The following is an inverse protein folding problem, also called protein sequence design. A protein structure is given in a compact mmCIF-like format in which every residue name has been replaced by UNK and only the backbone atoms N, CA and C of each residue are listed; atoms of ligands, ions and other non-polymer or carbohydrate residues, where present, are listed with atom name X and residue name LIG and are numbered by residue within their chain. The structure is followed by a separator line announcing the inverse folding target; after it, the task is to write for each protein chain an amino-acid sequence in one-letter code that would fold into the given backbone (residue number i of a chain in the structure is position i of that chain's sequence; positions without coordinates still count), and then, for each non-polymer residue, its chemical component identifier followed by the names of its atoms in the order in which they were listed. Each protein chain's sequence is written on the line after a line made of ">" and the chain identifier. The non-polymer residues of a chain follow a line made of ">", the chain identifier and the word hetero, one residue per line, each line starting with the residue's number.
data_IF_145048074846
#
_entry.id   IF_145048074846
#
_cell.length_a   1.000
_cell.length_b   1.000
_cell.length_c   1.000
_cell.angle_alpha   90.00
_cell.angle_beta   90.00
_cell.angle_gamma   90.00
#
_symmetry.space_group_name_H-M   'P 1'
#
loop_
_entity.id
_entity.type
_entity.pdbx_description
1 polymer ?
#
# COMPACT_ATOMS: atom_id res chain seq x y z
N UNK A 1 -38.37 -11.27 23.97
CA UNK A 1 -37.38 -11.16 24.74
C UNK A 1 -36.91 -9.75 25.31
N UNK A 2 -36.18 -9.57 26.55
CA UNK A 2 -36.05 -7.85 26.83
C UNK A 2 -34.66 -8.02 27.44
N UNK A 3 -33.55 -7.03 27.27
CA UNK A 3 -32.64 -6.54 27.80
C UNK A 3 -32.50 -5.53 28.44
N UNK A 4 -31.83 -5.34 29.26
CA UNK A 4 -31.76 -4.18 30.42
C UNK A 4 -30.42 -4.24 30.80
N UNK A 5 -29.83 -2.81 30.88
CA UNK A 5 -28.52 -2.66 31.53
C UNK A 5 -28.29 -2.41 33.09
N UNK A 6 -27.52 -2.87 33.79
CA UNK A 6 -27.22 -2.50 34.67
C UNK A 6 -25.67 -2.61 35.58
N UNK A 7 -25.73 -1.88 36.62
CA UNK A 7 -24.40 -1.97 37.57
C UNK A 7 -24.53 -2.76 38.83
N UNK A 8 -23.16 -4.03 38.96
CA UNK A 8 -23.34 -4.78 40.11
C UNK A 8 -22.99 -3.68 41.56
N UNK A 9 -23.73 -3.73 42.30
CA UNK A 9 -23.64 -2.80 43.94
C UNK A 9 -22.06 -3.28 44.63
N UNK A 10 -21.08 -2.43 44.07
CA UNK A 10 -19.94 -3.04 44.68
C UNK A 10 -20.14 -3.13 46.66
N UNK A 11 -19.52 -4.31 47.38
CA UNK A 11 -19.76 -4.58 49.20
C UNK A 11 -19.00 -3.36 49.58
N UNK A 12 -18.72 -2.18 49.10
CA UNK A 12 -17.74 -1.18 50.03
C UNK A 12 -18.70 -0.16 49.56
N UNK A 13 -19.03 0.62 50.70
CA UNK A 13 -20.11 1.72 50.50
C UNK A 13 -19.70 2.63 50.55
N UNK A 14 -18.05 3.05 50.56
CA UNK A 14 -17.22 4.58 50.93
C UNK A 14 -16.51 5.04 50.29
N UNK A 15 -16.32 4.60 48.69
CA UNK A 15 -15.11 5.39 47.85
C UNK A 15 -16.40 6.09 46.99
N UNK A 16 -16.44 7.44 46.97
CA UNK A 16 -16.96 8.22 46.11
C UNK A 16 -16.14 8.28 45.16
N UNK A 17 -15.26 8.11 44.22
CA UNK A 17 -14.64 7.64 43.17
C UNK A 17 -14.42 6.38 42.29
N UNK A 18 -15.05 5.54 42.98
CA UNK A 18 -15.51 4.24 42.33
C UNK A 18 -16.21 4.00 41.54
N UNK A 19 -15.39 3.79 40.22
CA UNK A 19 -16.26 3.70 38.74
C UNK A 19 -16.93 1.89 38.90
N UNK A 20 -18.09 2.03 38.17
CA UNK A 20 -19.05 0.73 38.19
C UNK A 20 -18.86 0.17 37.06
N UNK A 21 -18.78 -0.95 36.34
CA UNK A 21 -18.92 -1.80 34.63
C UNK A 21 -20.32 -1.75 34.72
N UNK A 22 -20.87 -0.97 33.68
CA UNK A 22 -22.38 -1.46 32.94
C UNK A 22 -22.25 -2.98 32.47
N UNK A 23 -23.08 -3.55 32.81
CA UNK A 23 -23.49 -5.07 32.46
C UNK A 23 -24.79 -4.62 31.55
N UNK A 24 -24.69 -5.62 30.71
CA UNK A 24 -25.88 -6.30 29.80
C UNK A 24 -26.67 -7.22 30.36
N UNK A 25 -27.70 -7.21 30.07
CA UNK A 25 -28.85 -8.47 31.02
C UNK A 25 -29.59 -9.22 29.80
N UNK A 26 -29.72 -10.36 29.14
CA UNK A 26 -30.66 -10.68 27.93
C UNK A 26 -31.64 -11.44 29.30
N UNK A 27 -32.73 -11.29 28.67
CA UNK A 27 -33.86 -12.64 29.12
C UNK A 27 -34.60 -12.93 27.83
N UNK A 28 -35.01 -14.12 27.79
CA UNK A 28 -35.64 -14.82 27.00
C UNK A 28 -36.54 -15.86 27.21
N UNK A 29 -37.37 -15.79 27.88
CA UNK A 29 -38.08 -16.99 28.50
C UNK A 29 -37.16 -17.77 29.53
N UNK A 30 -36.29 -18.84 29.28
CA UNK A 30 -36.11 -19.55 30.59
C UNK A 30 -34.29 -19.00 30.52
N UNK A 31 -33.95 -18.36 28.95
CA UNK A 31 -32.68 -17.65 29.01
C UNK A 31 -32.62 -16.61 29.90
N UNK A 32 -31.21 -16.79 30.70
CA UNK A 32 -31.09 -15.10 31.39
C UNK A 32 -29.52 -15.21 31.34
N UNK A 33 -28.60 -14.31 30.32
CA UNK A 33 -27.06 -14.62 30.02
C UNK A 33 -27.16 -12.65 30.36
N UNK A 34 -26.27 -13.14 30.57
CA UNK A 34 -24.95 -11.71 31.37
C UNK A 34 -23.65 -11.12 30.78
N UNK A 35 -23.23 -10.06 29.93
CA UNK A 35 -22.09 -9.72 30.12
C UNK A 35 -21.78 -8.18 30.68
N UNK A 36 -20.46 -8.07 30.74
CA UNK A 36 -19.72 -6.57 31.12
C UNK A 36 -19.44 -6.21 29.81
N UNK A 37 -19.95 -4.88 30.02
CA UNK A 37 -19.81 -3.54 28.58
C UNK A 37 -18.02 -3.04 29.27
N UNK A 38 -17.75 -2.16 28.40
CA UNK A 38 -16.14 -1.34 28.70
C UNK A 38 -16.93 -0.09 29.41
N UNK A 39 -18.46 0.48 29.35
CA UNK A 39 -18.68 0.78 29.89
C UNK A 39 -19.20 1.54 31.34
N UNK A 40 -17.88 2.42 32.10
CA UNK A 40 -18.15 2.29 33.17
C UNK A 40 -19.21 3.94 33.59
N UNK A 41 -19.39 3.74 34.83
CA UNK A 41 -20.47 4.96 35.53
C UNK A 41 -20.18 4.92 37.43
N UNK A 42 -20.22 5.90 38.22
CA UNK A 42 -20.29 6.24 39.64
C UNK A 42 -21.67 5.76 39.76
N UNK A 43 -21.34 4.67 40.58
CA UNK A 43 -22.86 3.98 41.48
C UNK A 43 -23.64 5.04 41.98
N UNK A 44 -23.53 6.20 41.98
CA UNK A 44 -23.91 7.14 42.62
C UNK A 44 -25.05 8.09 41.44
N UNK A 45 -24.23 8.03 40.35
CA UNK A 45 -25.18 8.50 39.38
C UNK A 45 -25.75 7.67 38.34
N UNK A 46 -25.62 6.51 38.81
CA UNK A 46 -26.70 5.44 37.76
C UNK A 46 -28.47 5.61 38.16
N UNK A 47 -29.12 5.33 37.05
CA UNK A 47 -30.47 5.42 37.23
C UNK A 47 -30.85 4.02 36.84
N UNK A 48 -31.61 3.04 37.85
CA UNK A 48 -32.00 1.71 37.40
C UNK A 48 -32.90 1.54 36.45
N UNK A 49 -33.82 3.07 36.26
CA UNK A 49 -35.21 3.01 35.73
C UNK A 49 -34.98 3.43 33.87
N UNK A 50 -33.69 4.47 34.32
CA UNK A 50 -33.82 4.82 32.86
C UNK A 50 -32.32 4.26 32.51
N UNK A 51 -31.93 3.28 33.08
CA UNK A 51 -30.30 2.59 32.17
C UNK A 51 -29.36 3.53 31.73
N UNK A 52 -29.32 4.45 32.78
CA UNK A 52 -28.58 5.67 32.53
C UNK A 52 -28.25 6.41 33.55
N UNK A 53 -27.77 7.73 32.93
CA UNK A 53 -27.79 8.91 34.01
C UNK A 53 -29.02 9.25 34.69
N UNK A 54 -28.63 9.53 36.19
CA UNK A 54 -29.88 10.42 37.04
C UNK A 54 -29.88 11.46 36.45
N UNK A 55 -31.00 12.41 36.36
CA UNK A 55 -31.74 13.97 36.19
C UNK A 55 -30.44 14.78 36.13
N UNK A 56 -30.43 14.39 37.99
CA UNK A 56 -29.91 16.06 38.58
C UNK A 56 -28.64 14.91 39.05
N UNK A 57 -27.80 15.33 38.27
CA UNK A 57 -25.84 14.82 38.89
C UNK A 57 -25.30 16.12 39.01
N UNK A 58 -25.06 16.41 39.61
CA UNK A 58 -23.91 17.20 40.08
C UNK A 58 -22.28 16.94 39.49
N UNK A 59 -21.45 17.99 39.11
CA UNK A 59 -20.20 17.89 38.24
C UNK A 59 -19.70 17.34 37.40
N UNK A 60 -20.58 16.43 36.44
CA UNK A 60 -21.01 15.47 35.40
C UNK A 60 -21.55 16.74 33.91
N UNK A 61 -20.31 16.87 32.73
CA UNK A 61 -20.85 17.80 31.77
C UNK A 61 -22.21 16.89 30.94
N UNK A 62 -22.86 17.73 30.55
CA UNK A 62 -24.48 17.18 30.14
C UNK A 62 -23.86 16.61 28.70
N UNK A 63 -22.83 16.83 27.78
CA UNK A 63 -22.22 15.78 26.57
C UNK A 63 -21.74 14.73 27.46
N UNK A 64 -21.56 14.59 28.56
CA UNK A 64 -20.86 13.16 29.41
C UNK A 64 -22.09 12.34 29.43
N UNK A 65 -23.00 13.00 29.98
CA UNK A 65 -24.06 12.18 30.32
C UNK A 65 -25.13 11.89 29.07
N UNK A 66 -25.26 12.60 28.05
CA UNK A 66 -25.68 12.20 26.78
C UNK A 66 -25.12 11.37 25.82
N UNK A 67 -23.42 11.41 25.95
CA UNK A 67 -22.85 10.41 25.61
C UNK A 67 -23.14 9.10 25.53
N UNK A 68 -23.04 8.87 27.47
CA UNK A 68 -22.88 7.51 28.25
C UNK A 68 -24.26 7.05 27.72
N UNK A 69 -25.20 7.83 27.82
CA UNK A 69 -27.14 7.36 27.70
C UNK A 69 -27.03 6.98 26.03
N UNK A 70 -26.82 7.79 24.85
CA UNK A 70 -26.49 7.12 23.81
C UNK A 70 -26.01 5.59 23.53
N UNK A 71 -24.56 5.70 23.63
CA UNK A 71 -24.16 4.55 24.10
C UNK A 71 -24.69 3.21 24.77
N UNK A 72 -25.20 3.55 25.84
CA UNK A 72 -26.33 2.38 26.20
C UNK A 72 -27.30 2.17 25.26
N UNK A 73 -28.07 3.12 25.04
CA UNK A 73 -29.15 2.99 24.26
C UNK A 73 -28.53 2.03 22.87
N UNK A 74 -28.00 2.31 22.40
CA UNK A 74 -27.34 2.12 21.17
C UNK A 74 -26.76 0.21 21.26
N UNK A 75 -25.99 -0.03 21.91
CA UNK A 75 -25.67 -1.29 22.41
C UNK A 75 -26.84 -1.96 22.67
N UNK A 76 -27.81 -1.64 23.48
CA UNK A 76 -29.31 -2.18 23.99
C UNK A 76 -29.94 -2.86 22.68
N UNK A 77 -30.02 -1.72 21.88
CA UNK A 77 -30.47 -2.09 20.52
C UNK A 77 -29.40 -2.66 19.50
N UNK A 78 -28.51 -2.75 19.38
CA UNK A 78 -27.49 -3.79 18.85
C UNK A 78 -27.80 -5.28 19.09
N UNK A 79 -27.97 -5.29 20.58
CA UNK A 79 -28.09 -6.73 21.02
C UNK A 79 -29.55 -7.12 20.62
N UNK A 80 -30.64 -6.29 20.79
CA UNK A 80 -32.34 -6.91 19.95
C UNK A 80 -31.99 -6.86 18.48
N UNK A 81 -31.08 -6.51 17.69
CA UNK A 81 -31.19 -6.48 16.60
C UNK A 81 -30.22 -7.84 16.22
N UNK A 82 -29.35 -8.23 16.67
CA UNK A 82 -28.29 -9.27 16.20
C UNK A 82 -28.78 -10.48 17.36
N UNK A 83 -30.02 -10.68 18.16
CA UNK A 83 -30.10 -11.54 18.82
C UNK A 83 -30.77 -12.87 17.90
N UNK A 84 -30.24 -14.26 18.21
CA UNK A 84 -30.68 -15.38 17.85
C UNK A 84 -31.06 -16.31 18.53
N UNK A 85 -32.03 -17.25 18.86
CA UNK A 85 -32.52 -17.97 19.64
C UNK A 85 -31.85 -19.23 20.38
N UNK A 86 -30.43 -19.70 19.34
CA UNK A 86 -29.65 -20.50 19.96
C UNK A 86 -28.20 -19.28 20.62
N UNK A 87 -28.19 -17.69 20.72
CA UNK A 87 -27.42 -17.41 21.40
C UNK A 87 -27.46 -17.74 23.07
N UNK A 88 -26.02 -17.42 23.66
CA UNK A 88 -25.09 -17.69 24.91
C UNK A 88 -24.47 -16.76 25.35
N UNK A 89 -23.94 -17.02 26.26
CA UNK A 89 -23.36 -15.75 26.89
C UNK A 89 -22.23 -15.21 26.25
N UNK A 90 -21.26 -16.41 25.31
CA UNK A 90 -19.91 -15.66 24.61
C UNK A 90 -21.04 -15.03 23.68
N UNK A 91 -21.90 -15.41 22.82
CA UNK A 91 -22.29 -14.67 21.67
C UNK A 91 -22.51 -12.85 22.54
N UNK A 92 -23.12 -13.02 23.40
CA UNK A 92 -23.25 -11.80 24.19
C UNK A 92 -22.18 -10.47 24.39
N UNK A 93 -21.09 -11.79 24.80
CA UNK A 93 -20.23 -10.50 25.08
C UNK A 93 -19.65 -10.45 23.64
N UNK A 94 -19.33 -10.87 22.47
CA UNK A 94 -19.20 -11.28 21.20
C UNK A 94 -19.40 -9.61 20.70
N UNK A 95 -21.02 -9.70 20.69
CA UNK A 95 -21.98 -8.70 20.57
C UNK A 95 -20.94 -7.60 21.09
N UNK A 96 -20.89 -6.97 22.29
CA UNK A 96 -20.31 -6.18 22.97
C UNK A 96 -19.33 -5.66 22.65
N UNK A 97 -18.03 -6.63 22.61
CA UNK A 97 -16.90 -6.14 21.99
C UNK A 97 -17.14 -6.04 20.33
N UNK A 98 -17.73 -6.28 19.72
CA UNK A 98 -18.11 -5.72 18.44
C UNK A 98 -18.61 -4.12 18.46
N UNK A 99 -19.08 -4.16 19.67
CA UNK A 99 -19.91 -2.62 19.43
C UNK A 99 -18.65 -1.46 19.91
N UNK A 100 -17.80 -2.11 21.35
CA UNK A 100 -16.85 -1.38 21.31
C UNK A 100 -15.56 -1.43 20.20
N UNK A 101 -15.19 -2.43 19.48
CA UNK A 101 -14.20 -2.55 18.88
C UNK A 101 -14.63 -2.67 17.62
N UNK A 102 -15.53 -2.37 16.73
CA UNK A 102 -16.11 -2.88 15.35
C UNK A 102 -14.84 -3.43 14.19
N UNK A 103 -13.43 -2.33 14.18
CA UNK A 103 -12.45 -2.31 13.83
C UNK A 103 -12.03 -3.90 13.71
N UNK A 104 -12.15 -4.78 14.67
CA UNK A 104 -11.77 -6.14 14.86
C UNK A 104 -12.79 -7.23 13.85
N UNK A 105 -13.66 -6.47 13.72
CA UNK A 105 -14.92 -7.46 12.83
C UNK A 105 -15.14 -6.63 11.51
N UNK A 106 -14.40 -6.00 11.07
CA UNK A 106 -14.36 -5.48 9.40
C UNK A 106 -14.01 -6.78 8.67
N UNK A 107 -14.72 -6.61 7.56
CA UNK A 107 -14.07 -7.81 6.71
C UNK A 107 -12.51 -7.13 6.09
N UNK A 108 -11.81 -8.06 5.44
CA UNK A 108 -10.88 -7.22 4.28
C UNK A 108 -11.68 -6.58 3.42
N UNK A 109 -12.71 -6.81 2.50
CA UNK A 109 -13.35 -5.79 1.71
C UNK A 109 -13.67 -4.44 2.26
N UNK A 110 -14.33 -4.26 3.42
CA UNK A 110 -14.92 -3.22 4.22
C UNK A 110 -13.50 -2.15 4.86
N UNK A 111 -12.50 -3.20 5.34
CA UNK A 111 -11.14 -2.56 5.50
C UNK A 111 -10.61 -1.75 4.17
N UNK A 112 -10.56 -2.63 3.05
CA UNK A 112 -10.04 -2.12 1.98
C UNK A 112 -11.04 -0.60 1.60
N UNK A 113 -12.50 -0.72 1.80
CA UNK A 113 -13.15 0.49 1.07
C UNK A 113 -12.57 1.79 1.84
N UNK A 114 -12.49 1.85 3.12
CA UNK A 114 -11.97 2.93 4.01
C UNK A 114 -10.89 3.10 3.93
N UNK A 115 -9.70 2.52 3.55
CA UNK A 115 -8.40 3.08 3.48
C UNK A 115 -7.97 2.01 2.22
N UNK A 116 -8.14 2.37 1.09
CA UNK A 116 -7.68 2.28 -0.12
C UNK A 116 -6.41 1.98 -0.43
N UNK A 117 -5.79 1.20 -0.61
CA UNK A 117 -4.28 1.01 -1.15
C UNK A 117 -3.56 1.71 -2.13
N UNK A 118 -2.95 2.64 -1.36
CA UNK A 118 -1.52 3.41 -2.11
C UNK A 118 -1.24 2.98 -3.17
N UNK A 119 -0.98 3.99 -3.92
CA UNK A 119 -0.57 4.01 -5.24
C UNK A 119 0.97 3.24 -4.96
N UNK A 120 1.97 3.39 -4.16
CA UNK A 120 3.01 2.12 -3.82
C UNK A 120 2.47 0.95 -3.16
N UNK A 121 1.88 0.51 -2.15
CA UNK A 121 1.16 -0.06 -1.89
C UNK A 121 0.70 -1.52 -2.90
N UNK A 122 -0.14 -0.91 -3.93
CA UNK A 122 -0.54 -1.55 -5.40
C UNK A 122 0.63 -2.05 -6.34
N UNK A 123 1.59 -1.17 -6.21
CA UNK A 123 2.80 -1.45 -6.87
C UNK A 123 3.69 -2.85 -6.06
N UNK A 124 3.80 -2.30 -5.24
CA UNK A 124 4.54 -3.83 -4.46
C UNK A 124 3.38 -5.09 -4.86
N UNK A 125 2.20 -4.78 -4.63
CA UNK A 125 1.24 -6.05 -5.06
C UNK A 125 1.74 -6.51 -6.18
N UNK A 126 1.84 -5.91 -7.15
CA UNK A 126 1.98 -6.03 -8.68
C UNK A 126 3.31 -6.50 -8.59
N UNK A 127 4.68 -6.06 -8.30
CA UNK A 127 5.79 -6.98 -8.09
C UNK A 127 5.53 -8.11 -7.27
N UNK A 128 4.66 -8.72 -6.75
CA UNK A 128 4.66 -10.12 -5.86
C UNK A 128 3.98 -10.88 -6.67
N UNK A 129 2.67 -10.38 -7.62
CA UNK A 129 1.80 -10.95 -8.16
C UNK A 129 2.17 -11.46 -9.85
N UNK A 130 2.68 -10.38 -10.16
CA UNK A 130 3.39 -10.76 -11.69
C UNK A 130 4.60 -11.72 -11.78
N UNK A 131 4.30 -12.65 -12.68
CA UNK A 131 5.73 -13.25 -12.98
C UNK A 131 6.85 -12.42 -13.75
N UNK A 132 7.22 -11.74 -13.10
CA UNK A 132 8.58 -11.06 -13.60
C UNK A 132 9.77 -11.72 -12.96
N UNK A 133 10.64 -11.98 -13.81
CA UNK A 133 12.18 -12.21 -13.27
C UNK A 133 12.71 -11.00 -12.32
N UNK A 134 13.57 -11.96 -11.20
CA UNK A 134 14.28 -10.77 -10.37
C UNK A 134 14.63 -9.56 -10.96
N UNK A 135 14.99 -10.01 -12.06
CA UNK A 135 16.11 -8.40 -12.55
C UNK A 135 15.18 -7.52 -13.20
N UNK A 136 14.45 -7.91 -13.86
CA UNK A 136 12.97 -7.36 -14.05
C UNK A 136 12.03 -6.87 -12.58
N UNK A 137 11.87 -7.52 -11.89
CA UNK A 137 11.86 -6.45 -10.41
C UNK A 137 12.36 -5.59 -9.79
N UNK A 138 13.72 -5.93 -10.17
CA UNK A 138 14.33 -5.09 -9.96
C UNK A 138 14.39 -3.32 -10.48
N UNK A 139 14.01 -3.88 -11.68
CA UNK A 139 14.15 -2.35 -12.57
C UNK A 139 12.69 -1.93 -12.76
N UNK A 140 11.23 -2.88 -11.84
CA UNK A 140 10.45 -1.65 -11.88
C UNK A 140 10.67 -1.46 -10.57
N UNK A 141 11.22 -1.90 -9.94
CA UNK A 141 11.30 -0.87 -8.22
C UNK A 141 12.17 0.15 -8.31
N UNK A 142 13.22 0.27 -9.35
CA UNK A 142 14.04 1.74 -9.79
C UNK A 142 12.99 2.55 -9.91
N UNK A 143 11.58 2.52 -10.78
CA UNK A 143 10.38 3.30 -11.83
C UNK A 143 9.71 3.55 -10.27
N UNK A 144 9.42 3.01 -9.08
CA UNK A 144 8.61 2.93 -8.26
C UNK A 144 8.90 4.01 -7.13
N UNK A 145 10.41 4.21 -7.78
CA UNK A 145 11.23 4.86 -6.34
C UNK A 145 11.27 6.36 -7.17
N UNK A 146 11.26 6.13 -8.55
CA UNK A 146 11.22 7.69 -8.83
C UNK A 146 10.00 8.16 -9.07
N UNK A 147 8.46 7.58 -9.30
CA UNK A 147 7.28 7.67 -9.02
C UNK A 147 7.05 8.46 -7.55
N UNK A 148 7.55 7.65 -6.80
CA UNK A 148 7.28 8.09 -5.49
C UNK A 148 8.08 9.62 -4.67
N UNK A 149 9.59 10.01 -5.59
CA UNK A 149 10.36 11.00 -5.46
C UNK A 149 9.17 11.93 -6.27
N UNK A 150 9.03 11.73 -7.32
CA UNK A 150 8.13 12.36 -8.32
C UNK A 150 6.46 12.83 -7.34
N UNK A 151 6.22 12.34 -6.16
CA UNK A 151 4.85 12.26 -5.47
C UNK A 151 5.61 13.07 -4.51
N UNK A 152 6.45 13.70 -4.29
CA UNK A 152 7.12 14.11 -3.15
C UNK A 152 7.64 15.68 -3.72
N UNK A 153 8.17 15.67 -4.91
CA UNK A 153 8.58 16.72 -5.26
C UNK A 153 7.64 17.47 -5.94
N UNK A 154 6.15 16.92 -5.87
CA UNK A 154 4.71 17.78 -6.66
C UNK A 154 4.32 18.32 -5.44
N UNK A 155 3.93 17.76 -3.81
CA UNK A 155 3.92 18.19 -2.92
C UNK A 155 4.69 19.42 -2.16
N UNK A 156 6.06 19.13 -2.48
CA UNK A 156 7.17 20.53 -1.96
C UNK A 156 7.12 21.86 -2.87
N UNK A 157 6.81 21.30 -4.56
CA UNK A 157 7.32 22.85 -5.29
C UNK A 157 5.63 23.33 -5.40
N UNK A 158 4.53 22.50 -5.70
CA UNK A 158 3.23 23.11 -6.34
C UNK A 158 2.21 23.51 -5.18
N UNK A 159 2.24 25.20 -5.04
CA UNK A 159 1.01 25.70 -4.31
C UNK A 159 -0.32 24.63 -4.15
N UNK A 160 -0.83 24.85 -3.23
CA UNK A 160 -1.94 23.79 -3.27
C UNK A 160 -1.97 22.56 -2.70
N UNK A 161 -0.61 21.25 -3.56
CA UNK A 161 -0.42 20.17 -3.46
C UNK A 161 0.18 19.76 -2.19
N UNK A 162 -0.11 20.09 -0.93
CA UNK A 162 0.78 19.79 -0.09
C UNK A 162 0.47 18.29 0.04
N UNK A 163 -0.61 17.56 -0.25
CA UNK A 163 -1.38 16.19 0.25
C UNK A 163 -1.34 15.63 -1.16
N UNK A 164 -0.89 15.41 -2.05
CA UNK A 164 -0.91 15.27 -3.67
C UNK A 164 -0.60 13.80 -3.21
N UNK A 165 -1.30 12.75 -3.84
CA UNK A 165 -0.45 11.29 -3.90
C UNK A 165 -0.87 10.81 -5.16
N UNK A 166 -0.12 9.93 -5.79
CA UNK A 166 -0.49 9.67 -7.28
C UNK A 166 -1.54 8.23 -6.48
N UNK A 167 -2.52 8.23 -7.73
CA UNK A 167 -3.57 7.22 -7.70
C UNK A 167 -3.99 7.13 -9.11
N UNK A 168 -4.11 5.53 -8.99
CA UNK A 168 -4.52 4.79 -10.30
C UNK A 168 -5.95 5.40 -11.31
N UNK A 169 -6.85 5.91 -10.06
CA UNK A 169 -8.24 6.19 -10.95
C UNK A 169 -8.17 7.43 -11.25
N UNK A 170 -7.12 8.71 -10.70
CA UNK A 170 -7.18 9.85 -11.32
C UNK A 170 -5.97 9.93 -11.75
N UNK A 171 -4.99 9.34 -12.35
CA UNK A 171 -3.82 9.94 -12.97
C UNK A 171 -4.87 10.14 -14.80
N UNK A 172 -3.89 10.93 -15.09
CA UNK A 172 -4.04 11.41 -16.22
C UNK A 172 -3.13 11.44 -17.47
N UNK A 173 -3.77 11.66 -18.84
CA UNK A 173 -2.04 11.94 -19.46
C UNK A 173 -1.50 12.99 -19.62
N UNK A 174 -1.96 14.41 -18.64
CA UNK A 174 -1.21 15.25 -18.02
C UNK A 174 -0.33 14.91 -17.57
N UNK A 175 -0.69 14.24 -16.27
CA UNK A 175 0.11 13.44 -15.17
C UNK A 175 1.31 12.39 -15.41
N UNK A 176 1.08 11.87 -16.55
CA UNK A 176 2.25 11.19 -17.13
C UNK A 176 3.04 12.12 -18.14
N UNK A 177 2.51 12.88 -18.87
CA UNK A 177 3.54 14.18 -19.31
C UNK A 177 4.52 14.87 -17.98
N UNK A 178 3.80 15.07 -16.96
CA UNK A 178 4.40 15.84 -15.57
C UNK A 178 5.59 14.66 -15.26
N UNK A 179 4.96 13.77 -14.84
CA UNK A 179 6.05 12.38 -14.42
C UNK A 179 7.25 12.79 -15.76
N UNK A 180 6.81 12.29 -16.96
CA UNK A 180 7.96 12.47 -17.77
C UNK A 180 9.06 13.29 -17.72
N UNK A 181 8.43 15.02 -17.49
CA UNK A 181 9.16 16.45 -17.63
C UNK A 181 10.04 16.21 -15.89
N UNK A 182 9.20 15.23 -15.15
CA UNK A 182 9.71 15.36 -13.86
C UNK A 182 11.29 14.01 -13.55
N UNK A 183 11.08 13.17 -14.43
CA UNK A 183 12.17 12.08 -14.93
C UNK A 183 13.12 12.38 -15.94
N UNK A 184 13.16 13.43 -16.65
CA UNK A 184 14.15 14.38 -17.23
C UNK A 184 15.10 14.62 -16.91
N UNK A 185 14.03 15.50 -15.69
CA UNK A 185 14.87 16.29 -15.11
C UNK A 185 15.85 16.01 -13.86
N UNK A 186 15.36 14.73 -13.76
CA UNK A 186 15.70 14.27 -12.01
C UNK A 186 16.88 14.22 -11.80
N UNK A 187 17.57 14.79 -12.27
CA UNK A 187 19.33 14.68 -12.22
C UNK A 187 19.60 16.08 -11.43
N UNK A 188 18.45 17.58 -12.17
CA UNK A 188 18.82 18.51 -11.58
C UNK A 188 18.08 18.54 -10.48
N UNK A 189 16.80 18.40 -10.07
CA UNK A 189 16.13 18.17 -8.83
C UNK A 189 16.57 17.40 -7.43
N UNK A 190 17.66 16.27 -8.05
CA UNK A 190 18.48 16.04 -6.87
C UNK A 190 19.38 17.06 -6.16
N UNK A 191 19.94 17.33 -7.00
CA UNK A 191 20.91 18.88 -6.18
C UNK A 191 20.35 19.72 -5.57
N UNK A 192 18.75 20.19 -6.31
CA UNK A 192 17.90 21.09 -6.00
C UNK A 192 17.52 21.48 -4.49
N UNK A 193 16.59 19.82 -4.29
CA UNK A 193 16.16 19.17 -3.31
C UNK A 193 16.45 17.48 -2.71
N UNK A 194 17.70 17.98 -1.98
CA UNK A 194 18.30 16.74 -1.37
C UNK A 194 17.16 15.98 -0.58
N UNK A 195 16.71 16.43 0.13
CA UNK A 195 15.85 15.88 0.98
C UNK A 195 14.13 14.97 0.59
N UNK A 196 14.30 15.13 -0.64
CA UNK A 196 13.67 14.17 -1.55
C UNK A 196 14.27 13.07 -1.16
N UNK A 197 15.57 12.97 -1.91
CA UNK A 197 16.62 11.86 -1.97
C UNK A 197 17.19 11.18 -0.91
N UNK A 198 17.45 11.56 0.68
CA UNK A 198 17.23 11.36 2.04
C UNK A 198 15.59 10.58 2.34
N UNK A 199 14.85 11.31 1.55
CA UNK A 199 12.92 10.35 2.15
C UNK A 199 13.23 8.98 1.47
N UNK A 200 14.00 9.10 -0.05
CA UNK A 200 13.49 7.98 -0.89
C UNK A 200 14.90 7.48 -1.99
N UNK A 201 15.89 6.57 -1.24
CA UNK A 201 17.22 7.01 -1.67
C UNK A 201 17.62 6.47 -2.90
N UNK A 202 18.33 6.83 -3.65
CA UNK A 202 19.17 5.98 -4.94
C UNK A 202 20.28 5.37 -4.83
N UNK A 203 20.69 4.61 -5.11
CA UNK A 203 22.31 3.92 -5.23
C UNK A 203 22.97 4.76 -6.04
N UNK A 204 22.95 5.23 -6.88
CA UNK A 204 23.67 6.47 -7.63
C UNK A 204 22.48 7.79 -7.70
N UNK A 205 23.53 8.64 -7.65
CA UNK A 205 22.97 9.96 -7.73
C UNK A 205 22.14 10.14 -9.81
N UNK A 206 20.98 10.59 -9.29
CA UNK A 206 20.51 10.91 -11.08
C UNK A 206 21.21 11.47 -12.29
N UNK A 207 21.64 10.69 -13.20
CA UNK A 207 22.07 11.16 -14.40
C UNK A 207 21.09 11.86 -15.07
N UNK A 208 21.21 12.41 -16.53
CA UNK A 208 20.43 13.04 -17.39
C UNK A 208 19.95 11.56 -18.15
N UNK A 209 18.26 11.42 -18.35
CA UNK A 209 18.08 9.95 -19.14
C UNK A 209 17.74 10.55 -20.36
N UNK A 210 18.82 9.57 -21.42
CA UNK A 210 18.24 9.67 -22.83
C UNK A 210 17.11 9.29 -23.16
N UNK A 211 16.40 9.54 -24.29
CA UNK A 211 15.06 9.10 -24.42
C UNK A 211 14.11 7.92 -24.73
N UNK A 212 15.33 7.14 -24.64
CA UNK A 212 14.91 5.35 -24.46
C UNK A 212 15.20 4.74 -23.07
N UNK A 213 15.83 5.76 -22.29
CA UNK A 213 15.60 5.53 -20.91
C UNK A 213 14.10 5.52 -20.36
N UNK A 214 13.62 6.31 -20.67
CA UNK A 214 12.66 7.23 -20.42
C UNK A 214 11.31 6.66 -20.81
N UNK A 215 11.27 5.95 -22.38
CA UNK A 215 10.37 5.30 -23.10
C UNK A 215 10.39 4.03 -22.23
N UNK A 216 11.49 3.63 -21.97
CA UNK A 216 11.54 2.20 -20.96
C UNK A 216 11.08 2.22 -19.91
N UNK A 217 11.22 3.40 -19.11
CA UNK A 217 10.64 3.64 -17.39
C UNK A 217 8.88 3.60 -17.61
N UNK A 218 8.70 4.02 -18.72
CA UNK A 218 7.21 4.77 -19.48
C UNK A 218 6.16 3.50 -19.25
N UNK A 219 7.16 2.70 -20.37
CA UNK A 219 6.55 1.29 -20.99
C UNK A 219 6.12 0.14 -19.28
N UNK A 220 6.99 0.16 -18.21
CA UNK A 220 6.86 -0.52 -16.87
C UNK A 220 6.06 0.55 -16.52
N UNK A 221 5.94 1.49 -16.20
CA UNK A 221 4.40 2.51 -16.19
C UNK A 221 3.02 1.73 -16.67
N UNK A 222 3.51 1.65 -18.03
CA UNK A 222 2.02 1.26 -18.40
C UNK A 222 1.89 -0.45 -18.01
N UNK A 223 2.99 -0.90 -18.28
CA UNK A 223 2.93 -2.68 -17.46
C UNK A 223 1.42 -2.34 -16.20
N UNK A 224 1.91 -1.75 -15.49
CA UNK A 224 1.80 -1.70 -14.34
C UNK A 224 0.00 -1.48 -13.80
N UNK A 225 -0.13 -0.30 -15.21
CA UNK A 225 -1.34 0.77 -14.84
C UNK A 225 -2.14 -0.84 -16.16
N UNK A 226 -2.08 -1.31 -16.48
CA UNK A 226 -2.61 -2.54 -17.77
C UNK A 226 -2.90 -4.03 -16.53
N UNK A 227 -1.71 -4.18 -15.80
CA UNK A 227 -2.35 -5.24 -14.41
C UNK A 227 -3.31 -4.68 -13.65
N UNK A 228 -3.33 -3.47 -12.99
CA UNK A 228 -4.24 -2.48 -12.29
C UNK A 228 -5.71 -2.92 -13.23
N UNK A 229 -5.66 -2.60 -14.32
CA UNK A 229 -7.09 -2.61 -15.22
C UNK A 229 -7.54 -3.92 -15.17
N UNK A 230 -6.53 -4.83 -15.79
CA UNK A 230 -6.91 -6.38 -15.59
C UNK A 230 -7.16 -7.03 -14.42
N UNK A 231 -6.95 -6.65 -13.24
CA UNK A 231 -7.27 -7.28 -12.19
C UNK A 231 -8.21 -6.33 -11.52
N UNK A 232 -8.78 -5.78 -11.95
CA UNK A 232 -10.50 -4.71 -12.02
C UNK A 232 -9.94 -3.97 -10.96
N UNK A 233 -9.14 -3.41 -10.41
CA UNK A 233 -8.21 -2.20 -9.37
C UNK A 233 -8.77 -1.10 -10.52
N UNK A 234 -8.92 -0.64 -11.50
CA UNK A 234 -9.42 0.46 -11.69
C UNK A 234 -9.77 0.42 -13.22
N UNK A 235 -10.32 1.42 -13.57
CA UNK A 235 -11.13 1.29 -14.97
C UNK A 235 -10.66 2.69 -16.22
N UNK A 236 -9.73 3.28 -15.19
CA UNK A 236 -8.71 4.16 -15.49
C UNK A 236 -7.51 3.84 -16.62
N UNK A 237 -7.45 4.25 -17.93
CA UNK A 237 -6.38 3.68 -18.87
C UNK A 237 -5.51 5.20 -19.26
N UNK A 238 -4.80 5.64 -18.34
CA UNK A 238 -4.14 7.15 -18.56
C UNK A 238 -3.66 6.85 -20.09
N UNK A 239 -3.09 5.93 -20.73
CA UNK A 239 -1.68 5.63 -21.62
C UNK A 239 -2.58 5.02 -23.13
N UNK A 240 -3.66 5.20 -22.74
CA UNK A 240 -4.81 5.49 -24.30
C UNK A 240 -4.37 6.59 -24.61
N UNK A 241 -4.55 7.88 -24.13
CA UNK A 241 -4.13 8.78 -24.71
C UNK A 241 -2.79 9.85 -24.36
N UNK A 242 -1.89 8.74 -24.61
CA UNK A 242 -0.24 9.18 -23.96
C UNK A 242 0.28 7.59 -24.82
N UNK A 243 0.36 8.04 -26.02
CA UNK A 243 1.14 6.97 -26.99
C UNK A 243 2.81 7.24 -26.73
N UNK A 244 3.27 6.26 -26.00
CA UNK A 244 4.79 5.85 -25.96
C UNK A 244 5.62 5.55 -27.48
N UNK A 245 6.64 6.66 -27.71
CA UNK A 245 6.88 6.21 -29.20
C UNK A 245 7.75 5.05 -29.50
N UNK A 246 8.11 4.71 -30.32
CA UNK A 246 9.59 3.47 -30.09
C UNK A 246 10.77 4.25 -29.86
N UNK A 247 11.78 2.97 -28.90
CA UNK A 247 12.96 2.86 -29.00
C UNK A 247 13.96 3.77 -30.51
N UNK A 248 14.65 4.69 -30.49
CA UNK A 248 15.35 5.30 -31.44
C UNK A 248 17.05 4.30 -31.36
N UNK A 249 17.00 3.40 -31.91
CA UNK A 249 18.24 2.59 -31.94
C UNK A 249 19.56 3.11 -33.54
N UNK A 250 20.51 3.50 -32.11
CA UNK A 250 21.54 4.03 -33.62
C UNK A 250 21.71 2.50 -34.65
N UNK A 251 22.72 3.07 -36.24
CA UNK A 251 22.99 1.99 -37.05
C UNK A 251 24.14 1.28 -36.35
N UNK A 252 24.03 0.03 -35.58
CA UNK A 252 24.81 -1.10 -35.90
C UNK A 252 26.30 -1.01 -36.20
N UNK A 253 27.06 -0.80 -35.41
CA UNK A 253 28.57 -0.82 -35.81
C UNK A 253 28.71 -2.49 -36.26
N UNK A 254 29.34 -2.89 -37.33
CA UNK A 254 29.67 -4.10 -37.33
C UNK A 254 31.00 -4.16 -38.28
N UNK A 255 31.55 -5.44 -38.09
CA UNK A 255 32.57 -6.08 -38.90
C UNK A 255 32.51 -6.70 -40.07
N UNK A 256 33.05 -6.66 -40.93
CA UNK A 256 32.96 -6.94 -42.31
C UNK A 256 33.61 -8.81 -42.37
N UNK A 257 33.17 -9.81 -42.88
CA UNK A 257 33.82 -10.94 -42.78
C UNK A 257 35.24 -10.76 -43.26
N UNK A 258 36.05 -10.18 -43.87
CA UNK A 258 37.32 -9.95 -43.90
C UNK A 258 37.78 -9.09 -43.34
N UNK A 259 37.59 -8.28 -42.21
CA UNK A 259 38.27 -7.60 -41.77
C UNK A 259 38.03 -8.61 -40.35
N UNK A 260 37.39 -9.81 -40.19
CA UNK A 260 36.97 -10.71 -38.97
C UNK A 260 38.51 -11.31 -39.52
N UNK A 261 38.15 -12.15 -40.64
CA UNK A 261 39.46 -13.14 -41.16
C UNK A 261 40.72 -12.31 -40.62
N UNK A 262 40.94 -11.07 -41.19
CA UNK A 262 42.08 -10.27 -40.73
C UNK A 262 42.62 -10.49 -39.41
N UNK A 263 41.52 -10.28 -38.71
CA UNK A 263 41.68 -10.41 -37.02
C UNK A 263 42.02 -11.35 -36.90
N UNK A 264 41.60 -13.16 -37.36
CA UNK A 264 42.10 -13.73 -36.83
C UNK A 264 43.30 -14.38 -37.21
N UNK A 265 43.90 -13.95 -38.42
CA UNK A 265 45.25 -14.32 -38.70
C UNK A 265 46.16 -13.31 -38.18
N UNK A 266 46.11 -12.18 -37.63
CA UNK A 266 46.75 -11.18 -36.90
C UNK A 266 47.69 -11.93 -35.78
N UNK A 267 48.67 -11.51 -35.69
CA UNK A 267 50.05 -12.12 -35.32
C UNK A 267 49.99 -11.33 -34.03
N UNK A 268 49.14 -11.92 -33.03
CA UNK A 268 49.52 -11.41 -31.57
C UNK A 268 50.64 -12.10 -30.90
N UNK A 269 51.61 -12.72 -31.09
CA UNK A 269 52.27 -13.69 -30.30
C UNK A 269 53.28 -12.71 -29.26
N UNK A 270 53.54 -11.49 -29.30
CA UNK A 270 53.77 -10.34 -28.45
C UNK A 270 52.87 -10.06 -27.48
N UNK A 271 51.82 -10.78 -27.12
CA UNK A 271 50.24 -10.19 -26.72
C UNK A 271 49.63 -11.23 -26.57
N UNK A 272 49.36 -12.24 -25.63
CA UNK A 272 48.64 -13.09 -25.39
C UNK A 272 47.42 -13.36 -24.93
N UNK A 273 47.59 -12.22 -23.68
CA UNK A 273 45.92 -11.75 -23.64
C UNK A 273 44.91 -11.78 -24.91
N UNK A 274 45.36 -10.44 -25.57
CA UNK A 274 44.74 -9.79 -26.51
C UNK A 274 44.99 -10.83 -27.76
N UNK A 275 45.69 -11.96 -28.17
CA UNK A 275 45.37 -13.32 -28.77
C UNK A 275 43.98 -14.17 -28.05
N UNK A 276 43.94 -14.15 -27.08
CA UNK A 276 42.92 -14.88 -26.20
C UNK A 276 41.55 -14.36 -26.46
N UNK A 277 41.56 -13.02 -26.35
CA UNK A 277 40.42 -11.94 -26.81
C UNK A 277 40.21 -12.17 -28.67
N UNK A 278 40.74 -11.70 -29.04
CA UNK A 278 40.40 -12.42 -30.57
C UNK A 278 39.86 -13.42 -30.79
N UNK A 279 40.29 -15.01 -29.91
CA UNK A 279 39.88 -16.17 -30.61
C UNK A 279 38.33 -16.26 -29.85
N UNK A 280 38.18 -15.76 -28.69
CA UNK A 280 36.86 -15.71 -28.29
C UNK A 280 35.86 -14.67 -29.16
N UNK A 281 37.02 -13.47 -29.70
CA UNK A 281 35.84 -12.87 -30.56
C UNK A 281 35.12 -13.55 -31.85
N UNK A 282 36.23 -14.02 -32.65
CA UNK A 282 36.19 -14.70 -33.98
C UNK A 282 35.29 -15.76 -33.52
N UNK A 283 35.58 -17.00 -32.65
CA UNK A 283 34.62 -17.99 -31.96
C UNK A 283 33.28 -17.37 -31.70
N UNK A 284 33.21 -16.08 -30.94
CA UNK A 284 31.77 -15.67 -30.42
C UNK A 284 30.91 -15.31 -31.77
N UNK A 285 31.83 -14.77 -32.76
CA UNK A 285 30.87 -13.90 -33.82
C UNK A 285 30.63 -15.37 -35.28
N UNK A 286 31.12 -16.42 -35.05
CA UNK A 286 31.25 -17.50 -35.74
C UNK A 286 29.96 -18.52 -35.78
N UNK A 287 29.54 -18.61 -34.14
CA UNK A 287 28.89 -19.41 -33.59
C UNK A 287 27.54 -18.52 -33.66
N UNK A 288 27.51 -17.12 -33.40
CA UNK A 288 26.26 -16.05 -33.00
C UNK A 288 26.02 -16.07 -31.91
N UNK A 289 26.20 -16.41 -31.09
CA UNK A 289 25.69 -16.67 -29.71
C UNK A 289 26.01 -15.09 -28.77
N UNK A 290 25.09 -14.99 -28.12
CA UNK A 290 24.90 -14.03 -27.22
C UNK A 290 26.12 -14.04 -25.77
N UNK A 291 27.14 -13.31 -25.11
CA UNK A 291 27.53 -13.84 -24.51
C UNK A 291 27.49 -14.19 -23.14
N UNK A 292 26.27 -13.91 -22.83
CA UNK A 292 25.92 -14.97 -21.19
C UNK A 292 25.34 -16.25 -21.70
N UNK A 293 25.63 -16.94 -23.17
CA UNK A 293 25.18 -18.31 -23.52
C UNK A 293 26.85 -18.70 -23.89
N UNK A 294 27.62 -17.82 -24.39
CA UNK A 294 29.26 -18.08 -24.62
C UNK A 294 29.66 -18.72 -23.33
N UNK A 295 29.57 -17.92 -21.95
CA UNK A 295 29.44 -18.66 -20.84
C UNK A 295 29.14 -19.75 -20.38
N UNK A 296 28.06 -20.45 -20.54
CA UNK A 296 27.75 -21.43 -20.28
C UNK A 296 28.31 -22.63 -21.35
N UNK A 297 28.67 -22.42 -22.53
CA UNK A 297 28.78 -23.35 -23.18
C UNK A 297 29.88 -24.87 -22.47
N UNK A 298 30.04 -25.38 -22.57
CA UNK A 298 30.49 -26.76 -21.75
C UNK A 298 31.41 -27.63 -22.96
N UNK A 299 32.32 -28.10 -22.83
CA UNK A 299 32.69 -29.33 -23.26
C UNK A 299 32.27 -30.18 -23.14
N UNK A 300 31.03 -31.12 -24.16
CA UNK A 300 30.27 -32.21 -23.84
C UNK A 300 31.35 -33.60 -24.07
#
# INVERSE_FOLDING_TARGET
>A
MKVTAFIRKAAKKNDVDTKATIYFRLRDGKKDIKAASELVISPNHWSAERQGYKDRVALVAENEKMDLNHKVQALTRMIEKEYKEDAGSEWLGEVIDKFHHPEKYKTEEELAIENPPTFAELFDEFLEKHNLSEVRKKNFRVVKRALMRYELFVRKTRRGMKHFTLDIHTTTKETLADMWDFMENEYMYAEEYPDIYETIPEKRTPQPRGKNTLIDSFSRIRTFFIWCYNQGKTTNRPFDKFPLEECLYGTPIYITLQERDQLFEADLSARPQLAIQRDIFVFQSVVGCRVGDFYKLTKK
#
